data_IF_721694921860
#
_entry.id   IF_721694921860
#
_cell.length_a   1.000
_cell.length_b   1.000
_cell.length_c   1.000
_cell.angle_alpha   90.00
_cell.angle_beta   90.00
_cell.angle_gamma   90.00
#
_symmetry.space_group_name_H-M   'P 1'
#
loop_
_entity.id
_entity.type
_entity.pdbx_description
1 polymer ?
#
# COMPACT_ATOMS: atom_id res chain seq x y z
N UNK A 1 -1.84 -14.64 28.83
CA UNK A 1 -1.64 -13.89 27.30
C UNK A 1 -2.87 -14.44 26.36
N UNK A 2 -3.46 -15.88 26.46
CA UNK A 2 -4.36 -16.26 25.53
C UNK A 2 -5.91 -15.18 25.89
N UNK A 3 -5.69 -15.09 27.26
CA UNK A 3 -7.17 -14.38 27.29
C UNK A 3 -7.14 -12.66 26.80
N UNK A 4 -5.88 -12.17 26.33
CA UNK A 4 -5.64 -10.56 26.12
C UNK A 4 -6.08 -10.53 24.42
N UNK A 5 -4.92 -11.93 23.96
CA UNK A 5 -4.82 -12.07 22.28
C UNK A 5 -6.48 -13.01 21.51
N UNK A 6 -6.76 -13.06 22.90
CA UNK A 6 -8.28 -13.72 21.93
C UNK A 6 -7.55 -15.06 20.70
N UNK A 7 -8.84 -15.11 20.37
CA UNK A 7 -8.51 -15.77 18.44
C UNK A 7 -7.29 -15.41 17.63
N UNK A 8 -6.71 -14.30 18.00
CA UNK A 8 -5.10 -13.49 17.36
C UNK A 8 -4.11 -14.42 18.17
N UNK A 9 -4.51 -15.55 19.83
CA UNK A 9 -3.43 -16.38 19.98
C UNK A 9 -2.69 -17.39 19.38
N UNK A 10 -1.87 -17.52 18.82
CA UNK A 10 -1.33 -18.07 17.84
C UNK A 10 -0.63 -19.92 18.83
N UNK A 11 -0.91 -20.12 20.26
CA UNK A 11 0.28 -20.86 21.09
C UNK A 11 1.56 -19.98 21.58
N UNK A 12 1.89 -20.92 22.30
CA UNK A 12 3.26 -20.50 23.15
C UNK A 12 4.45 -21.68 22.96
N UNK A 13 5.69 -21.58 22.61
CA UNK A 13 6.79 -22.26 23.11
C UNK A 13 7.11 -22.70 24.42
N UNK A 14 7.36 -23.70 25.26
CA UNK A 14 8.05 -23.49 26.72
C UNK A 14 9.54 -23.86 26.34
N UNK A 15 10.12 -23.14 26.90
CA UNK A 15 11.98 -23.36 26.91
C UNK A 15 11.85 -22.92 28.52
N UNK A 16 13.70 -23.99 29.28
CA UNK A 16 13.99 -23.41 30.19
C UNK A 16 15.36 -22.81 30.33
N UNK A 17 15.37 -21.43 30.14
CA UNK A 17 16.38 -20.45 30.11
C UNK A 17 17.41 -20.73 30.58
N UNK A 18 17.23 -21.55 31.85
CA UNK A 18 18.84 -21.69 32.90
C UNK A 18 19.21 -23.23 32.27
N UNK A 19 18.50 -24.29 31.97
CA UNK A 19 19.12 -25.11 31.42
C UNK A 19 20.09 -24.86 30.01
N UNK A 20 19.42 -24.27 29.29
CA UNK A 20 19.96 -23.23 27.68
C UNK A 20 21.15 -22.34 28.17
N UNK A 21 20.84 -21.52 29.16
CA UNK A 21 22.26 -20.57 29.54
C UNK A 21 23.29 -21.45 30.07
N UNK A 22 23.12 -22.44 30.74
CA UNK A 22 24.24 -23.31 31.14
C UNK A 22 24.96 -24.20 30.33
N UNK A 23 24.20 -24.40 29.33
CA UNK A 23 24.61 -25.23 28.00
C UNK A 23 25.07 -24.28 26.92
N UNK A 24 25.31 -23.31 26.70
CA UNK A 24 26.08 -21.81 26.22
C UNK A 24 26.59 -21.43 27.05
N UNK A 25 26.73 -20.96 28.33
CA UNK A 25 27.81 -20.20 29.01
C UNK A 25 29.06 -20.76 28.99
N UNK A 26 30.51 -19.82 28.16
CA UNK A 26 31.55 -20.64 27.53
C UNK A 26 32.53 -19.96 29.23
N UNK A 27 32.15 -19.06 29.57
CA UNK A 27 32.88 -18.44 30.96
C UNK A 27 31.90 -18.06 31.89
N UNK A 28 32.52 -18.81 32.98
CA UNK A 28 31.79 -18.34 33.92
C UNK A 28 32.45 -17.81 35.21
N UNK A 29 32.73 -17.22 35.83
CA UNK A 29 33.27 -16.54 37.40
C UNK A 29 33.46 -17.70 37.59
N UNK A 30 34.51 -18.23 38.38
CA UNK A 30 34.25 -19.15 39.24
C UNK A 30 34.44 -18.96 40.80
N UNK A 31 33.75 -20.07 41.62
CA UNK A 31 33.14 -19.86 42.88
C UNK A 31 31.69 -18.97 43.34
N UNK A 32 31.24 -19.09 41.84
CA UNK A 32 29.79 -18.35 41.78
C UNK A 32 28.88 -19.20 41.90
N UNK A 33 27.56 -18.98 42.69
CA UNK A 33 26.23 -20.14 42.03
C UNK A 33 26.22 -20.39 41.30
N UNK A 34 26.17 -19.77 39.47
CA UNK A 34 26.10 -19.76 38.58
C UNK A 34 27.10 -20.84 38.20
N UNK A 35 28.50 -20.62 38.05
CA UNK A 35 29.41 -21.73 38.23
C UNK A 35 29.34 -23.10 38.57
N UNK A 36 29.11 -23.23 39.74
CA UNK A 36 29.09 -24.03 40.65
C UNK A 36 27.47 -25.04 40.44
N UNK A 37 26.06 -24.33 39.61
CA UNK A 37 25.08 -24.90 39.58
C UNK A 37 25.33 -25.50 38.15
N UNK A 38 26.37 -25.07 37.21
CA UNK A 38 26.51 -24.86 36.16
C UNK A 38 26.97 -26.60 36.12
N UNK A 39 28.31 -26.80 37.11
CA UNK A 39 28.93 -27.75 37.05
C UNK A 39 27.87 -29.11 37.04
N UNK A 40 26.87 -28.74 38.59
CA UNK A 40 25.66 -30.01 38.95
C UNK A 40 25.25 -30.35 37.61
N UNK A 41 24.97 -29.69 36.78
CA UNK A 41 24.17 -29.69 35.60
C UNK A 41 24.87 -31.05 34.72
N UNK A 42 26.18 -30.45 34.23
CA UNK A 42 26.99 -31.21 33.64
C UNK A 42 27.69 -32.27 34.14
N UNK A 43 27.59 -32.80 35.33
CA UNK A 43 27.30 -33.45 36.00
C UNK A 43 26.50 -34.87 35.07
N UNK A 44 25.44 -35.04 35.11
CA UNK A 44 24.53 -35.49 34.42
C UNK A 44 24.21 -35.46 32.94
N UNK A 45 24.60 -34.26 32.79
CA UNK A 45 24.01 -33.64 31.19
C UNK A 45 25.20 -32.87 30.57
N UNK A 46 25.37 -33.54 29.39
CA UNK A 46 26.35 -33.22 28.19
C UNK A 46 25.60 -31.60 27.84
N UNK A 47 27.15 -30.27 27.70
CA UNK A 47 26.49 -28.95 27.18
C UNK A 47 24.99 -29.14 26.38
N UNK A 48 25.16 -29.76 25.01
CA UNK A 48 24.55 -30.00 23.65
C UNK A 48 23.40 -30.66 24.10
N UNK A 49 23.09 -31.85 25.54
CA UNK A 49 22.21 -32.35 25.52
C UNK A 49 21.13 -31.00 26.63
N UNK A 50 21.91 -30.56 27.42
CA UNK A 50 21.29 -29.56 28.04
C UNK A 50 20.30 -28.14 26.96
N UNK A 51 20.88 -27.80 25.81
CA UNK A 51 20.68 -27.43 24.61
C UNK A 51 19.13 -28.04 24.25
N UNK A 52 19.05 -29.07 24.25
CA UNK A 52 17.97 -29.99 23.33
C UNK A 52 16.70 -29.68 24.61
N UNK A 53 17.45 -30.62 25.93
CA UNK A 53 16.27 -30.71 26.92
C UNK A 53 15.67 -29.91 27.70
N UNK A 54 16.78 -28.62 26.92
CA UNK A 54 15.83 -26.83 27.41
C UNK A 54 15.10 -26.54 26.21
N UNK A 55 14.50 -27.61 25.14
CA UNK A 55 13.94 -26.54 24.09
C UNK A 55 14.37 -25.58 23.16
N UNK A 56 15.99 -25.07 23.56
CA UNK A 56 15.84 -23.97 22.97
C UNK A 56 16.72 -24.29 20.82
N UNK A 57 16.87 -25.52 20.71
CA UNK A 57 17.45 -25.74 20.01
C UNK A 57 15.91 -25.65 18.82
N UNK A 58 14.96 -26.60 19.22
CA UNK A 58 13.64 -26.11 18.83
C UNK A 58 12.76 -25.12 18.83
N UNK A 59 13.30 -23.85 19.47
CA UNK A 59 12.97 -22.89 19.56
C UNK A 59 13.36 -21.87 18.40
N UNK A 60 14.64 -22.21 18.63
CA UNK A 60 15.43 -21.82 17.07
C UNK A 60 14.75 -21.84 15.89
N UNK A 61 15.03 -23.04 15.48
CA UNK A 61 14.37 -23.78 14.54
C UNK A 61 12.74 -23.02 14.41
N UNK A 62 12.08 -23.25 15.02
CA UNK A 62 10.98 -22.65 14.58
C UNK A 62 10.45 -21.36 14.60
N UNK A 63 11.45 -20.49 15.03
CA UNK A 63 11.80 -18.58 14.21
C UNK A 63 12.59 -18.74 13.15
N UNK A 64 13.16 -19.52 12.83
CA UNK A 64 14.18 -19.37 11.41
C UNK A 64 12.86 -19.92 10.68
N UNK A 65 12.25 -21.51 10.89
CA UNK A 65 11.86 -21.61 9.65
C UNK A 65 10.16 -21.82 9.66
N UNK A 66 9.52 -21.35 10.57
CA UNK A 66 8.34 -21.27 10.30
C UNK A 66 7.86 -19.75 11.16
N UNK A 67 8.18 -19.04 11.68
CA UNK A 67 7.99 -17.66 12.02
C UNK A 67 8.49 -16.83 11.56
N UNK A 68 9.66 -16.98 10.59
CA UNK A 68 10.52 -15.72 10.04
C UNK A 68 10.46 -16.23 8.47
N UNK A 69 10.08 -17.51 8.22
CA UNK A 69 10.36 -18.05 6.87
C UNK A 69 9.68 -17.69 5.97
N UNK A 70 7.79 -16.40 6.14
CA UNK A 70 7.65 -16.38 5.38
C UNK A 70 7.46 -14.62 5.73
N UNK A 71 8.24 -14.17 6.30
CA UNK A 71 7.96 -12.74 6.62
C UNK A 71 8.35 -11.42 5.55
N UNK A 72 9.44 -12.34 4.54
CA UNK A 72 9.69 -10.99 3.24
C UNK A 72 8.45 -11.52 2.29
N UNK A 73 7.78 -12.80 2.30
CA UNK A 73 7.06 -13.06 1.36
C UNK A 73 5.90 -11.77 1.77
N UNK A 74 5.24 -11.77 3.46
CA UNK A 74 4.42 -11.42 3.60
C UNK A 74 4.30 -9.88 3.71
N UNK A 75 6.10 -9.64 3.96
CA UNK A 75 5.89 -7.39 3.52
C UNK A 75 5.91 -7.25 2.44
N UNK A 76 6.20 -8.41 1.83
CA UNK A 76 6.01 -7.57 -0.15
C UNK A 76 4.80 -7.49 -0.30
N UNK A 77 4.05 -8.66 -0.13
CA UNK A 77 2.38 -8.87 0.13
C UNK A 77 1.78 -7.30 0.27
N UNK A 78 1.91 -6.80 1.74
CA UNK A 78 1.63 -6.21 2.32
C UNK A 78 1.68 -4.95 2.07
N UNK A 79 2.35 -4.65 1.37
CA UNK A 79 3.53 -3.20 0.49
C UNK A 79 2.58 -3.26 -0.70
N UNK A 80 2.44 -4.25 -1.50
CA UNK A 80 1.84 -4.63 -2.98
C UNK A 80 0.76 -3.88 -1.96
N UNK A 81 -0.37 -4.79 -0.99
CA UNK A 81 -1.49 -4.04 -1.11
C UNK A 81 -1.54 -2.56 -0.69
N UNK A 82 -0.73 -2.11 -0.03
CA UNK A 82 -0.76 -0.37 0.31
C UNK A 82 -0.68 0.48 -0.99
N UNK A 83 0.42 0.24 -2.00
CA UNK A 83 0.08 0.30 -2.61
C UNK A 83 -0.85 0.55 -3.68
N UNK A 84 -1.40 -1.28 -3.91
CA UNK A 84 -2.67 -1.17 -4.89
C UNK A 84 -3.87 -0.12 -4.14
N UNK A 85 -3.83 0.17 -2.47
CA UNK A 85 -4.84 0.54 -2.16
C UNK A 85 -4.68 2.53 -2.30
N UNK A 86 -3.61 2.68 -2.94
CA UNK A 86 -3.33 4.18 -2.80
C UNK A 86 -3.68 4.59 -4.31
N UNK A 87 -3.14 3.11 -5.39
CA UNK A 87 -3.60 3.71 -6.94
C UNK A 87 -4.97 3.21 -7.31
N UNK A 88 -5.83 2.51 -6.39
CA UNK A 88 -7.19 2.16 -6.30
C UNK A 88 -7.87 3.86 -6.27
N UNK A 89 -7.55 4.55 -5.42
CA UNK A 89 -7.90 5.60 -4.99
C UNK A 89 -7.66 6.91 -5.93
N UNK A 90 -6.39 6.80 -6.36
CA UNK A 90 -5.91 7.93 -7.64
C UNK A 90 -7.04 7.44 -8.81
N UNK A 91 -7.08 6.24 -8.98
CA UNK A 91 -7.66 5.95 -10.32
C UNK A 91 -9.24 6.36 -10.39
N UNK A 92 -9.82 6.31 -8.91
CA UNK A 92 -11.60 6.68 -8.57
C UNK A 92 -11.27 8.55 -8.97
N UNK A 93 -10.50 8.89 -8.38
CA UNK A 93 -9.91 10.57 -8.25
C UNK A 93 -10.50 10.81 -9.60
N UNK A 94 -8.99 10.41 -10.39
CA UNK A 94 -9.30 10.50 -12.19
C UNK A 94 -10.66 10.42 -12.51
N UNK A 95 -11.15 9.32 -12.40
CA UNK A 95 -12.51 8.58 -13.08
C UNK A 95 -13.73 10.30 -12.96
N UNK A 96 -13.82 10.39 -11.76
CA UNK A 96 -14.38 11.52 -10.70
C UNK A 96 -14.54 13.21 -11.74
N UNK A 97 -12.77 13.02 -11.40
CA UNK A 97 -12.43 14.46 -12.00
C UNK A 97 -12.79 14.74 -13.93
N UNK A 98 -12.75 13.39 -14.33
CA UNK A 98 -13.25 13.10 -15.73
C UNK A 98 -14.34 13.57 -15.84
N UNK A 99 -15.71 12.88 -15.42
CA UNK A 99 -17.16 13.26 -15.38
C UNK A 99 -17.44 14.34 -14.74
N UNK A 100 -17.29 14.91 -13.63
CA UNK A 100 -17.53 16.03 -12.99
C UNK A 100 -16.97 17.05 -13.59
N UNK A 101 -15.77 16.89 -14.33
CA UNK A 101 -14.98 18.51 -14.90
C UNK A 101 -14.65 18.49 -16.11
N UNK A 102 -14.11 17.65 -16.58
CA UNK A 102 -13.72 17.66 -17.91
C UNK A 102 -14.88 17.01 -19.06
N UNK A 103 -15.50 16.03 -18.89
CA UNK A 103 -16.86 16.59 -19.94
C UNK A 103 -17.59 17.42 -19.83
N UNK A 104 -18.17 18.03 -19.14
CA UNK A 104 -18.94 19.37 -18.62
C UNK A 104 -17.67 20.71 -19.48
N UNK A 105 -16.88 20.61 -19.24
CA UNK A 105 -15.61 21.58 -20.30
C UNK A 105 -16.20 21.43 -21.46
N UNK A 106 -15.68 20.07 -21.50
CA UNK A 106 -15.71 19.41 -23.35
C UNK A 106 -16.86 20.01 -23.96
N UNK A 107 -18.14 19.51 -23.54
CA UNK A 107 -19.75 19.98 -23.85
C UNK A 107 -19.67 21.30 -24.26
N UNK A 108 -19.75 22.27 -22.94
CA UNK A 108 -19.67 23.82 -22.95
C UNK A 108 -18.93 23.95 -24.42
N UNK A 109 -17.67 24.17 -24.17
CA UNK A 109 -16.75 24.59 -25.10
C UNK A 109 -17.06 23.87 -26.60
N UNK A 110 -17.73 22.86 -27.09
CA UNK A 110 -18.19 22.60 -28.48
C UNK A 110 -20.03 23.40 -28.52
N UNK A 111 -20.74 23.55 -27.43
CA UNK A 111 -21.78 24.37 -27.60
C UNK A 111 -21.18 25.72 -28.24
N UNK A 112 -20.36 26.75 -27.53
CA UNK A 112 -20.27 27.85 -27.28
C UNK A 112 -19.50 27.71 -28.89
N UNK A 113 -18.49 27.10 -29.41
CA UNK A 113 -18.06 26.60 -30.81
C UNK A 113 -19.58 26.96 -31.65
N UNK A 114 -20.38 26.52 -31.66
CA UNK A 114 -21.34 25.73 -32.47
C UNK A 114 -22.45 27.61 -32.29
N UNK A 115 -22.65 27.95 -31.20
CA UNK A 115 -23.15 29.32 -30.97
C UNK A 115 -22.36 30.29 -31.73
N UNK A 116 -21.06 30.42 -31.77
CA UNK A 116 -20.33 31.12 -32.10
C UNK A 116 -20.00 31.32 -34.26
N UNK A 117 -20.60 30.08 -34.45
CA UNK A 117 -20.18 30.01 -35.82
C UNK A 117 -21.78 30.19 -36.29
N UNK A 118 -22.83 29.65 -35.78
CA UNK A 118 -23.96 30.60 -36.22
C UNK A 118 -24.17 31.75 -36.29
N UNK A 119 -23.72 32.13 -34.98
CA UNK A 119 -23.93 33.95 -35.08
C UNK A 119 -22.98 34.69 -36.43
N UNK A 120 -21.95 33.50 -36.54
CA UNK A 120 -20.83 34.50 -37.65
C UNK A 120 -21.66 34.00 -38.89
N UNK A 121 -22.52 32.90 -39.04
CA UNK A 121 -22.93 32.52 -40.25
C UNK A 121 -24.45 34.06 -40.79
N UNK A 122 -25.00 33.89 -39.96
CA UNK A 122 -26.32 35.11 -39.42
C UNK A 122 -25.98 36.41 -39.81
N UNK A 123 -24.69 36.56 -39.57
CA UNK A 123 -24.20 38.21 -39.81
C UNK A 123 -23.38 37.95 -41.18
N UNK A 124 -23.21 37.37 -41.87
CA UNK A 124 -22.85 36.89 -42.95
C UNK A 124 -23.80 37.17 -44.15
N UNK A 125 -25.04 36.44 -43.58
CA UNK A 125 -26.49 36.54 -44.49
C UNK A 125 -26.89 37.71 -43.92
N UNK A 126 -26.81 38.78 -43.28
CA UNK A 126 -27.41 39.88 -43.08
C UNK A 126 -26.54 41.14 -43.78
N UNK A 127 -25.21 40.74 -43.78
CA UNK A 127 -24.57 41.88 -44.10
C UNK A 127 -24.69 41.72 -46.28
N UNK A 128 -24.75 40.73 -46.35
CA UNK A 128 -25.01 40.32 -47.88
C UNK A 128 -26.45 41.01 -47.80
N UNK A 129 -27.13 40.50 -47.11
CA UNK A 129 -28.95 40.98 -47.64
C UNK A 129 -28.69 42.22 -47.86
N UNK A 130 -28.21 43.28 -46.64
CA UNK A 130 -28.12 44.99 -46.61
C UNK A 130 -27.35 45.45 -48.09
N UNK A 131 -26.11 44.56 -48.31
CA UNK A 131 -25.82 44.95 -49.44
C UNK A 131 -26.30 44.97 -50.61
N UNK A 132 -27.43 43.56 -50.76
CA UNK A 132 -28.38 43.53 -52.00
C UNK A 132 -29.01 44.52 -51.88
N UNK A 133 -29.37 44.73 -51.06
CA UNK A 133 -30.85 46.07 -51.10
C UNK A 133 -30.61 47.29 -51.19
N UNK A 134 -28.94 47.69 -50.98
CA UNK A 134 -29.05 49.30 -50.83
C UNK A 134 -28.10 49.14 -52.50
N UNK A 135 -27.65 48.02 -53.36
CA UNK A 135 -27.66 47.89 -55.05
C UNK A 135 -28.71 48.32 -55.52
N UNK A 136 -29.67 47.73 -55.45
CA UNK A 136 -31.36 48.06 -55.67
C UNK A 136 -31.51 49.11 -55.52
N UNK A 137 -31.72 49.90 -54.49
CA UNK A 137 -32.43 50.77 -53.90
C UNK A 137 -31.48 52.00 -55.15
N UNK A 138 -30.20 52.33 -54.97
CA UNK A 138 -29.54 52.45 -55.86
C UNK A 138 -29.80 52.56 -57.36
N UNK A 139 -29.91 51.77 -58.28
CA UNK A 139 -30.50 51.60 -59.37
C UNK A 139 -31.86 52.35 -59.76
N UNK A 140 -32.93 51.89 -58.43
CA UNK A 140 -34.04 52.41 -58.96
C UNK A 140 -34.20 53.72 -58.41
N UNK A 141 -32.95 54.62 -58.19
CA UNK A 141 -33.06 56.64 -58.37
C UNK A 141 -32.44 56.99 -59.42
N UNK A 142 -31.83 56.30 -60.31
CA UNK A 142 -31.01 56.46 -61.60
C UNK A 142 -31.85 56.18 -62.97
N UNK A 143 -33.52 55.35 -63.03
CA UNK A 143 -34.11 55.79 -63.69
C UNK A 143 -35.26 56.74 -63.29
#
# INVERSE_FOLDING_TARGET
MKNILGKHYMGYKAVSTQAAFYGLAQALIPKTDFYEKKQKFLKDFKAGELLYQSHFKPLAEFIAEELLKNSRTKIIQSNCNKALKVVEKLQKAIKTTIEKRIDPMIKEAQEHQQEARYNLNRSTEKFISNLTNSALTETAIQI
#
